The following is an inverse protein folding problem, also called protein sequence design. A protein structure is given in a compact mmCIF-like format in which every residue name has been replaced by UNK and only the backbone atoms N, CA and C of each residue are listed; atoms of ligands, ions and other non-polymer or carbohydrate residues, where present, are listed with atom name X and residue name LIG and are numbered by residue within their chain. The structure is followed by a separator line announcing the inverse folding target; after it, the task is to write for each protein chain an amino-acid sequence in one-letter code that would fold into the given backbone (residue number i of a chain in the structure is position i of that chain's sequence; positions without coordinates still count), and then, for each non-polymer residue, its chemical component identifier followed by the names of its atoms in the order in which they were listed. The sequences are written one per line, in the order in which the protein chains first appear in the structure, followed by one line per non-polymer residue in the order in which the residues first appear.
data_IF_708260799029
#
_entry.id   IF_708260799029
#
_cell.length_a   1.000
_cell.length_b   1.000
_cell.length_c   1.000
_cell.angle_alpha   90.00
_cell.angle_beta   90.00
_cell.angle_gamma   90.00
#
_symmetry.space_group_name_H-M   'P 1'
#
loop_
_entity.id
_entity.type
_entity.pdbx_description
1 polymer ?
#
# COMPACT_ATOMS: atom_id res chain seq x y z
N UNK A 1 -5.41 -17.55 13.07
CA UNK A 1 -5.28 -17.67 11.48
C UNK A 1 -6.26 -17.14 10.68
N UNK A 2 -6.02 -16.50 9.82
CA UNK A 2 -6.97 -16.01 8.88
C UNK A 2 -7.97 -16.49 7.73
N UNK A 3 -9.43 -16.17 8.24
CA UNK A 3 -10.30 -17.01 8.17
C UNK A 3 -10.59 -17.00 6.53
N UNK A 4 -11.39 -17.74 5.43
CA UNK A 4 -11.22 -17.84 3.87
C UNK A 4 -11.84 -15.98 3.46
N UNK A 5 -12.97 -15.50 4.24
CA UNK A 5 -13.47 -14.53 4.34
C UNK A 5 -12.75 -13.03 4.61
N UNK A 6 -11.73 -13.20 5.35
CA UNK A 6 -10.70 -11.99 5.49
C UNK A 6 -9.61 -11.96 4.49
N UNK A 7 -9.40 -10.64 4.22
CA UNK A 7 -8.48 -9.96 3.22
C UNK A 7 -7.27 -9.68 4.02
N UNK A 8 -6.75 -9.47 2.31
CA UNK A 8 -4.95 -9.13 2.82
C UNK A 8 -5.17 -7.91 1.87
N UNK A 9 -4.88 -6.68 2.58
CA UNK A 9 -4.42 -5.16 2.12
C UNK A 9 -2.93 -5.32 2.16
N UNK A 10 -2.21 -4.86 1.27
CA UNK A 10 -0.45 -4.67 1.05
C UNK A 10 -0.87 -3.40 0.93
N UNK A 11 0.28 -2.47 1.61
CA UNK A 11 0.48 -1.24 1.60
C UNK A 11 1.96 -1.51 1.47
N UNK A 12 2.04 -1.31 -0.46
CA UNK A 12 3.86 -0.86 -0.36
C UNK A 12 4.58 0.59 -1.09
N UNK A 13 5.72 0.36 -0.57
CA UNK A 13 6.49 1.30 -1.10
C UNK A 13 7.62 0.94 -1.71
N UNK A 14 7.74 1.19 -3.03
CA UNK A 14 8.84 0.88 -3.54
C UNK A 14 10.22 1.57 -3.17
N UNK A 15 11.34 1.19 -3.12
CA UNK A 15 12.36 1.75 -2.69
C UNK A 15 13.46 1.72 -3.90
N UNK A 16 13.91 3.02 -4.42
CA UNK A 16 14.01 3.89 -5.56
C UNK A 16 13.82 3.25 -6.64
N UNK A 17 13.74 4.36 -7.57
CA UNK A 17 12.89 4.36 -9.05
C UNK A 17 14.22 3.32 -9.99
N UNK A 18 15.09 3.32 -9.96
CA UNK A 18 15.99 2.63 -10.93
C UNK A 18 15.55 0.69 -10.34
N UNK A 19 15.39 0.71 -9.20
CA UNK A 19 14.72 -0.55 -8.61
C UNK A 19 13.44 -0.94 -9.36
N UNK A 20 12.67 -0.19 -9.43
CA UNK A 20 10.99 0.01 -9.83
C UNK A 20 11.43 -0.14 -11.51
N UNK A 21 12.23 0.32 -11.92
CA UNK A 21 12.31 0.37 -13.37
C UNK A 21 12.37 -0.82 -13.41
N UNK A 22 14.16 -1.40 -13.19
CA UNK A 22 14.21 -2.90 -13.59
C UNK A 22 13.53 -3.54 -13.11
N UNK A 23 12.54 -3.48 -12.20
CA UNK A 23 11.91 -4.91 -11.80
C UNK A 23 10.05 -4.81 -12.07
N UNK A 24 10.05 -4.03 -12.49
CA UNK A 24 8.64 -3.30 -12.86
C UNK A 24 7.85 -4.20 -13.59
N UNK A 25 8.00 -5.59 -14.11
CA UNK A 25 7.24 -6.50 -15.08
C UNK A 25 7.05 -7.50 -13.08
N UNK A 26 7.97 -7.82 -12.52
CA UNK A 26 7.79 -8.64 -11.59
C UNK A 26 7.47 -8.06 -10.43
N UNK A 27 7.15 -6.71 -9.95
CA UNK A 27 6.12 -5.84 -9.05
C UNK A 27 4.85 -5.75 -9.32
N UNK A 28 4.60 -5.72 -11.00
CA UNK A 28 2.96 -5.82 -11.09
C UNK A 28 2.82 -7.10 -11.04
N UNK A 29 3.39 -8.42 -10.87
CA UNK A 29 2.82 -9.57 -10.69
C UNK A 29 3.10 -10.28 -9.71
N UNK A 30 3.56 -9.21 -8.32
CA UNK A 30 4.09 -10.02 -7.58
C UNK A 30 2.88 -10.04 -6.26
N UNK A 31 2.08 -9.37 -6.30
CA UNK A 31 0.97 -8.77 -5.28
C UNK A 31 -0.44 -9.55 -5.19
N UNK A 32 -0.29 -11.01 -6.28
CA UNK A 32 -1.71 -11.33 -6.55
C UNK A 32 -2.65 -12.04 -5.38
N UNK A 33 -1.84 -12.54 -4.45
CA UNK A 33 -2.32 -13.10 -3.26
C UNK A 33 -3.13 -11.57 -2.19
N UNK A 34 -2.75 -10.51 -2.52
CA UNK A 34 -3.32 -9.26 -2.04
C UNK A 34 -4.65 -8.92 -2.59
N UNK A 35 -5.74 -9.06 -1.86
CA UNK A 35 -7.14 -8.62 -2.18
C UNK A 35 -6.73 -7.03 -2.78
N UNK A 36 -6.42 -6.40 -2.14
CA UNK A 36 -5.99 -4.62 -2.29
C UNK A 36 -4.57 -4.39 -2.20
N UNK A 37 -3.92 -3.54 -2.88
CA UNK A 37 -2.45 -2.97 -2.83
C UNK A 37 -2.84 -1.32 -2.98
N UNK A 38 -2.25 -1.02 -1.85
CA UNK A 38 -2.30 0.37 -1.59
C UNK A 38 -0.23 0.90 -2.05
N UNK A 39 -0.39 1.36 -2.77
CA UNK A 39 0.80 2.08 -3.57
C UNK A 39 1.26 3.48 -3.24
N UNK A 40 2.47 3.91 -2.41
CA UNK A 40 3.00 4.81 -1.94
C UNK A 40 4.19 5.27 -2.94
N UNK A 41 4.08 6.77 -3.05
CA UNK A 41 5.40 7.27 -4.05
C UNK A 41 6.48 6.33 -3.44
N UNK A 42 7.42 6.06 -4.36
CA UNK A 42 8.75 5.62 -4.54
C UNK A 42 9.48 6.48 -3.34
N UNK A 43 10.08 5.94 -2.89
CA UNK A 43 11.80 6.15 -1.95
C UNK A 43 12.64 6.62 -2.52
N UNK A 44 13.13 7.41 -2.64
CA UNK A 44 13.91 7.95 -3.91
C UNK A 44 14.94 7.41 -3.33
N UNK A 45 15.73 7.57 -1.94
CA UNK A 45 16.95 7.40 -1.71
C UNK A 45 17.96 8.13 -2.52
N UNK A 46 17.60 9.55 -2.76
CA UNK A 46 18.98 10.21 -3.30
C UNK A 46 18.70 10.28 -4.80
N UNK A 47 17.46 9.35 -5.72
CA UNK A 47 17.74 8.90 -6.51
C UNK A 47 16.93 10.33 -7.34
N UNK A 48 16.92 10.89 -8.64
CA UNK A 48 15.76 11.82 -9.49
C UNK A 48 14.57 10.69 -9.96
N UNK A 49 13.44 11.26 -9.86
CA UNK A 49 12.53 10.43 -10.71
C UNK A 49 12.58 10.19 -12.08
N UNK A 50 12.56 8.85 -12.37
CA UNK A 50 12.54 8.14 -13.72
C UNK A 50 10.72 7.86 -13.75
N UNK A 51 10.42 8.47 -15.39
CA UNK A 51 9.36 8.90 -16.44
C UNK A 51 8.51 7.12 -16.37
N UNK A 52 7.40 6.56 -16.08
CA UNK A 52 7.53 5.13 -16.07
C UNK A 52 7.79 4.28 -14.65
N UNK A 53 8.26 5.08 -14.19
CA UNK A 53 8.80 4.10 -12.60
C UNK A 53 8.33 4.86 -11.35
N UNK A 54 7.22 4.86 -11.21
CA UNK A 54 6.74 6.01 -10.27
C UNK A 54 5.29 5.18 -9.38
N UNK A 55 4.84 5.85 -8.66
CA UNK A 55 3.83 5.60 -8.24
C UNK A 55 2.17 4.67 -9.10
N UNK A 56 2.13 6.03 -9.76
CA UNK A 56 0.76 5.98 -10.35
C UNK A 56 1.07 4.88 -11.80
N UNK A 57 2.24 4.57 -12.15
CA UNK A 57 2.33 3.36 -13.45
C UNK A 57 2.66 2.49 -12.89
N UNK A 58 2.99 2.04 -11.78
CA UNK A 58 2.92 0.52 -10.76
C UNK A 58 1.46 0.50 -10.81
N UNK A 59 0.69 1.58 -10.33
CA UNK A 59 -1.05 0.84 -9.97
C UNK A 59 -1.63 0.74 -11.51
N UNK A 60 -1.20 1.16 -12.24
CA UNK A 60 -1.68 0.84 -13.89
C UNK A 60 -1.00 -0.15 -13.85
N UNK A 61 0.24 -0.33 -14.11
CA UNK A 61 1.02 -1.62 -14.52
C UNK A 61 0.00 -3.04 -13.24
N UNK A 62 -0.04 -2.97 -12.34
CA UNK A 62 -0.81 -4.21 -11.74
C UNK A 62 -2.47 -4.16 -11.79
N UNK A 63 -2.86 -3.17 -12.39
CA UNK A 63 -4.29 -3.25 -13.23
C UNK A 63 -4.37 -4.41 -14.69
N UNK A 64 -3.05 -3.80 -15.44
CA UNK A 64 -2.71 -4.65 -16.87
C UNK A 64 -2.50 -5.83 -16.31
N UNK A 65 -1.67 -6.50 -15.24
CA UNK A 65 -1.03 -8.03 -14.69
C UNK A 65 -2.60 -8.14 -14.24
N UNK A 66 -3.79 -7.69 -14.30
CA UNK A 66 -5.18 -8.28 -13.66
C UNK A 66 -5.04 -8.06 -12.54
N UNK A 67 -4.84 -7.34 -11.54
CA UNK A 67 -4.96 -7.18 -9.89
C UNK A 67 -6.37 -6.32 -10.39
N UNK A 68 -6.42 -6.67 -9.16
CA UNK A 68 -8.73 -6.09 -9.10
C UNK A 68 -8.60 -4.89 -8.51
N UNK A 69 -7.74 -4.67 -7.26
CA UNK A 69 -7.71 -4.05 -6.15
C UNK A 69 -6.78 -2.84 -6.05
N UNK A 70 -5.36 -2.40 -7.00
CA UNK A 70 -4.60 -1.19 -7.16
C UNK A 70 -5.23 -0.09 -6.59
N UNK A 71 -5.05 0.55 -5.72
CA UNK A 71 -5.09 1.94 -5.28
C UNK A 71 -3.72 2.17 -4.83
N UNK A 72 -3.55 3.69 -5.65
CA UNK A 72 -2.82 4.75 -5.40
C UNK A 72 -3.02 5.50 -3.77
N UNK A 73 -1.74 5.10 -2.44
CA UNK A 73 -1.64 5.81 -1.35
C UNK A 73 -1.70 7.44 -1.81
N UNK A 74 -2.47 8.14 -1.29
CA UNK A 74 -2.53 10.20 -1.49
C UNK A 74 -0.94 10.59 -1.31
N UNK A 75 -0.76 9.93 0.24
CA UNK A 75 0.07 10.45 1.06
C UNK A 75 0.24 9.78 2.10
N UNK A 76 1.60 9.72 3.02
CA UNK A 76 1.67 8.98 4.13
C UNK A 76 0.47 9.10 5.48
N UNK A 77 0.19 10.74 5.35
CA UNK A 77 -0.57 11.03 6.32
C UNK A 77 -2.26 10.62 5.99
N UNK A 78 -2.61 10.38 4.59
CA UNK A 78 -4.03 9.56 4.28
C UNK A 78 -3.92 8.10 4.40
N UNK A 79 -3.01 7.66 5.03
CA UNK A 79 -2.62 5.83 5.01
C UNK A 79 -4.17 5.58 6.00
N UNK A 80 -4.17 5.89 7.23
CA UNK A 80 -5.06 5.23 8.26
C UNK A 80 -6.42 5.52 7.67
N UNK A 81 -6.10 6.71 6.99
CA UNK A 81 -7.93 6.75 6.48
C UNK A 81 -8.13 6.00 5.48
N UNK A 82 -7.66 5.83 4.09
CA UNK A 82 -7.66 4.77 3.04
C UNK A 82 -7.74 3.63 3.50
N UNK A 83 -7.17 2.96 4.88
CA UNK A 83 -6.81 1.83 5.03
C UNK A 83 -8.80 1.64 5.89
N UNK A 84 -8.88 2.97 6.45
CA UNK A 84 -10.30 2.12 7.18
C UNK A 84 -11.68 2.74 6.46
N UNK A 85 -11.14 2.88 5.14
CA UNK A 85 -12.20 3.07 3.92
C UNK A 85 -12.39 1.52 3.48
N UNK A 86 -11.33 0.77 3.76
CA UNK A 86 -11.08 -0.47 2.41
C UNK A 86 -11.67 -1.44 3.60
N UNK A 87 -10.58 -1.72 4.72
CA UNK A 87 -10.57 -2.86 5.84
C UNK A 87 -11.86 -2.89 6.86
N UNK A 88 -11.91 -4.12 7.21
CA UNK A 88 -13.50 -5.00 7.65
C UNK A 88 -12.50 -5.52 8.87
N UNK A 89 -13.14 -6.23 10.16
CA UNK A 89 -12.59 -6.56 11.11
C UNK A 89 -12.47 -7.70 10.67
N UNK A 90 -11.05 -8.09 11.09
CA UNK A 90 -10.15 -9.80 10.51
C UNK A 90 -9.34 -9.12 9.56
N UNK A 91 -9.11 -8.32 8.45
CA UNK A 91 -8.48 -8.36 7.92
C UNK A 91 -7.31 -8.05 8.07
N UNK A 92 -6.12 -8.49 7.30
CA UNK A 92 -4.37 -7.99 7.46
C UNK A 92 -4.24 -6.83 6.36
N UNK A 93 -3.66 -6.26 7.59
CA UNK A 93 -2.51 -5.24 6.74
C UNK A 93 -1.10 -5.30 6.95
N UNK A 94 -0.50 -5.34 5.95
CA UNK A 94 0.87 -5.90 5.66
C UNK A 94 2.00 -4.70 4.77
N UNK A 95 2.62 -3.60 5.67
CA UNK A 95 3.47 -2.83 5.10
C UNK A 95 4.86 -3.16 4.52
N UNK A 96 4.76 -3.18 3.53
CA UNK A 96 5.96 -4.27 2.90
C UNK A 96 7.37 -2.90 1.98
N UNK A 97 8.09 -2.73 1.80
CA UNK A 97 9.03 -2.05 1.52
C UNK A 97 10.58 -1.35 2.59
N UNK A 98 11.12 -0.60 2.09
CA UNK A 98 12.41 0.21 3.04
C UNK A 98 12.12 1.36 3.36
N UNK A 99 12.87 1.90 4.13
CA UNK A 99 12.39 3.04 4.41
C UNK A 99 11.43 3.52 5.66
N UNK A 100 10.37 4.31 4.84
CA UNK A 100 9.12 4.54 5.72
C UNK A 100 8.42 3.68 6.42
N UNK A 101 8.33 2.55 5.12
CA UNK A 101 7.00 1.43 5.55
C UNK A 101 7.22 1.22 6.89
N UNK A 102 8.52 0.79 7.67
CA UNK A 102 8.44 0.41 9.21
C UNK A 102 7.96 1.19 9.81
N UNK A 103 7.73 2.46 9.73
CA UNK A 103 6.96 3.64 11.21
C UNK A 103 5.81 3.34 10.45
N UNK A 104 5.10 3.61 9.36
CA UNK A 104 3.81 3.67 9.40
C UNK A 104 3.28 1.90 9.39
N UNK A 105 3.66 1.29 9.32
CA UNK A 105 3.24 -0.47 10.43
C UNK A 105 2.79 -0.13 11.75
N UNK A 106 4.18 0.15 12.41
CA UNK A 106 4.28 0.42 13.84
C UNK A 106 3.10 1.67 14.68
N UNK A 107 2.91 2.96 13.60
CA UNK A 107 2.22 4.15 13.95
C UNK A 107 0.41 3.48 13.23
N UNK A 108 0.33 2.88 12.23
CA UNK A 108 -1.65 2.90 11.88
C UNK A 108 -2.00 1.96 13.04
N UNK A 109 -1.69 1.12 14.32
CA UNK A 109 -2.74 0.65 14.70
C UNK A 109 -3.38 1.76 15.39
N UNK A 110 -2.66 2.62 15.88
CA UNK A 110 -3.41 3.89 17.01
C UNK A 110 -3.77 4.58 16.35
N UNK A 111 -3.79 5.33 15.02
CA UNK A 111 -3.89 5.89 13.88
C UNK A 111 -5.88 5.84 13.77
N UNK A 112 -5.64 4.61 13.35
CA UNK A 112 -7.01 3.47 13.12
C UNK A 112 -7.55 3.83 14.37
N UNK A 113 -7.39 3.46 15.78
CA UNK A 113 -7.82 4.06 16.87
C UNK A 113 -8.92 4.98 17.10
N UNK A 114 -8.08 6.08 17.04
CA UNK A 114 -7.91 7.73 16.72
C UNK A 114 -9.07 7.37 15.66
N UNK A 115 -9.31 6.99 15.08
CA UNK A 115 -10.38 7.38 13.70
C UNK A 115 -11.77 6.17 13.94
N UNK A 116 -11.77 5.55 14.72
CA UNK A 116 -12.44 4.51 14.95
C UNK A 116 -13.34 5.56 16.71
N UNK A 117 -12.46 6.29 17.28
CA UNK A 117 -13.17 7.13 18.50
C UNK A 117 -13.74 8.04 17.61
N UNK A 118 -13.48 8.77 16.56
CA UNK A 118 -14.12 10.12 16.05
C UNK A 118 -15.02 9.71 15.63
N UNK A 119 -15.70 8.54 15.10
CA UNK A 119 -16.41 8.04 14.63
C UNK A 119 -17.53 7.13 15.48
N UNK A 120 -17.15 6.95 16.86
CA UNK A 120 -18.32 6.46 17.40
C UNK A 120 -19.49 8.12 18.28
N UNK A 121 -20.82 7.51 18.01
CA UNK A 121 -21.61 8.61 18.85
C UNK A 121 -20.77 8.80 19.96
N UNK A 122 -21.42 10.19 20.57
CA UNK A 122 -21.20 10.44 22.22
C UNK A 122 -21.91 10.06 22.72
#
# INVERSE_FOLDING_TARGET
MLKPENRVIAVVQPHRYTRLKDLFSDFCGCFNDADTVLVSDVYAAGEDPIAGADRDSLVSGLMAHGHPGPVALESPDTLARQVMDIARPGDLVICLGAGSSTRWAAELPDQLQALLDERRPA
#
